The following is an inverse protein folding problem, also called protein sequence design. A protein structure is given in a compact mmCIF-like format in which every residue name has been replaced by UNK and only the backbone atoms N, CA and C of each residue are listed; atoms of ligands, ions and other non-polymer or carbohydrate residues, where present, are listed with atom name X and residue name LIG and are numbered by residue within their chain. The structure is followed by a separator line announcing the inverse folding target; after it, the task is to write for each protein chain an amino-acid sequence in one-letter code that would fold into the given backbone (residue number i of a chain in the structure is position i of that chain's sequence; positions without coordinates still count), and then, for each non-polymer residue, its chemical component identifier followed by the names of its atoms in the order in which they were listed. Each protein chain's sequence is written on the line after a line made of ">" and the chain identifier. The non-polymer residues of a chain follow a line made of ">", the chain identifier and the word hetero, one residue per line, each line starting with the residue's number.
data_IF_099443201691
#
_entry.id   IF_099443201691
#
_cell.length_a   1.000
_cell.length_b   1.000
_cell.length_c   1.000
_cell.angle_alpha   90.00
_cell.angle_beta   90.00
_cell.angle_gamma   90.00
#
_symmetry.space_group_name_H-M   'P 1'
#
loop_
_entity.id
_entity.type
_entity.pdbx_description
1 polymer ?
#
# COMPACT_ATOMS: atom_id res chain seq x y z
N UNK A 1 -16.49 -29.93 -38.34
CA UNK A 1 -15.97 -28.71 -38.33
C UNK A 1 -16.47 -27.68 -37.75
N UNK A 2 -17.40 -27.05 -37.39
CA UNK A 2 -18.71 -26.23 -36.74
C UNK A 2 -18.25 -25.91 -35.13
N UNK A 3 -18.35 -27.54 -34.60
CA UNK A 3 -18.11 -27.62 -33.36
C UNK A 3 -16.74 -27.24 -32.90
N UNK A 4 -15.18 -27.42 -33.79
CA UNK A 4 -13.99 -27.09 -33.50
C UNK A 4 -14.31 -25.15 -33.14
N UNK A 5 -14.80 -24.50 -34.84
CA UNK A 5 -14.70 -23.12 -34.48
C UNK A 5 -15.48 -22.59 -33.68
N UNK A 6 -16.47 -23.05 -32.95
CA UNK A 6 -16.87 -22.88 -31.74
C UNK A 6 -16.43 -23.28 -30.32
N UNK A 7 -15.58 -24.00 -30.11
CA UNK A 7 -14.22 -24.24 -29.29
C UNK A 7 -13.09 -23.43 -29.22
N UNK A 8 -13.04 -22.92 -30.39
CA UNK A 8 -11.66 -21.93 -30.81
C UNK A 8 -12.05 -20.39 -30.22
N UNK A 9 -13.48 -20.10 -30.57
CA UNK A 9 -14.19 -18.84 -30.11
C UNK A 9 -13.84 -18.67 -28.41
N UNK A 10 -14.90 -20.49 -28.08
CA UNK A 10 -14.49 -19.95 -26.70
C UNK A 10 -14.15 -20.01 -25.89
N UNK A 11 -12.79 -20.46 -26.37
CA UNK A 11 -11.26 -20.12 -25.51
C UNK A 11 -10.86 -18.64 -25.55
N UNK A 12 -11.23 -18.17 -27.12
CA UNK A 12 -10.42 -16.46 -27.39
C UNK A 12 -11.05 -15.65 -26.71
N UNK A 13 -12.33 -15.57 -25.91
CA UNK A 13 -13.43 -15.02 -24.92
C UNK A 13 -12.64 -14.97 -23.51
N UNK A 14 -12.53 -16.02 -23.58
CA UNK A 14 -11.86 -16.03 -22.04
C UNK A 14 -10.58 -15.84 -21.58
N UNK A 15 -9.61 -15.72 -22.62
CA UNK A 15 -8.28 -15.12 -22.30
C UNK A 15 -8.65 -13.24 -22.27
N UNK A 16 -9.86 -12.29 -22.51
CA UNK A 16 -9.76 -11.30 -22.51
C UNK A 16 -10.33 -10.80 -20.77
N UNK A 17 -10.51 -11.59 -20.20
CA UNK A 17 -10.74 -11.50 -18.59
C UNK A 17 -9.34 -11.06 -18.01
N UNK A 18 -8.35 -11.02 -18.61
CA UNK A 18 -6.96 -10.78 -17.19
C UNK A 18 -6.63 -9.47 -16.96
N UNK A 19 -8.16 -8.32 -16.86
CA UNK A 19 -7.78 -6.89 -16.84
C UNK A 19 -7.79 -6.45 -15.02
N UNK A 20 -8.65 -7.73 -14.53
CA UNK A 20 -8.96 -7.60 -13.20
C UNK A 20 -8.37 -8.20 -12.50
N UNK A 21 -7.13 -7.76 -12.08
CA UNK A 21 -6.06 -7.59 -10.71
C UNK A 21 -5.91 -7.09 -9.61
N UNK A 22 -6.39 -7.47 -8.48
CA UNK A 22 -6.18 -7.30 -7.19
C UNK A 22 -5.65 -7.57 -6.62
N UNK A 23 -4.18 -6.91 -5.54
CA UNK A 23 -3.71 -7.79 -4.67
C UNK A 23 -3.22 -6.84 -3.10
N UNK A 24 -4.28 -7.98 -2.30
CA UNK A 24 -3.89 -7.09 -1.19
C UNK A 24 -3.46 -7.95 0.09
N UNK A 25 -2.00 -8.19 0.70
CA UNK A 25 -1.60 -8.58 1.29
C UNK A 25 -0.29 -8.03 2.71
N UNK A 26 -0.56 -8.66 3.77
CA UNK A 26 0.41 -7.57 4.68
C UNK A 26 0.70 -9.19 5.25
N UNK A 27 2.60 -9.06 6.01
CA UNK A 27 3.53 -9.47 6.86
C UNK A 27 3.74 -9.24 7.88
N UNK A 28 3.67 -9.40 9.21
CA UNK A 28 4.12 -9.20 10.37
C UNK A 28 5.59 -10.07 10.74
N UNK A 29 7.01 -9.58 11.35
CA UNK A 29 7.87 -10.20 11.42
C UNK A 29 7.39 -10.84 13.10
N UNK A 30 8.38 -12.14 12.53
CA UNK A 30 7.99 -12.96 13.93
C UNK A 30 8.21 -12.26 15.30
N UNK A 31 7.46 -11.99 16.41
CA UNK A 31 7.98 -11.02 17.78
C UNK A 31 7.20 -9.70 17.50
N UNK A 32 7.01 -9.14 16.10
CA UNK A 32 6.89 -7.72 16.44
C UNK A 32 5.37 -7.83 16.86
N UNK A 33 5.25 -6.77 18.03
CA UNK A 33 4.00 -6.30 18.44
C UNK A 33 3.43 -5.09 17.85
N UNK A 34 2.54 -4.79 16.59
CA UNK A 34 2.17 -3.37 16.28
C UNK A 34 1.24 -2.58 16.97
N UNK A 35 0.88 -3.80 18.10
CA UNK A 35 -0.97 -2.88 18.75
C UNK A 35 0.26 -2.04 19.92
N UNK A 36 1.36 -2.06 20.41
CA UNK A 36 1.59 -1.33 21.33
C UNK A 36 2.43 0.01 20.55
N UNK A 37 2.96 0.06 19.07
CA UNK A 37 3.10 0.83 18.36
C UNK A 37 1.99 2.38 18.03
N UNK A 38 1.96 3.64 18.96
CA UNK A 38 1.19 4.53 19.26
C UNK A 38 1.61 5.70 18.08
N UNK A 39 3.36 5.72 18.28
CA UNK A 39 3.78 7.09 17.86
C UNK A 39 4.67 6.61 16.13
N UNK A 40 4.06 6.99 15.48
CA UNK A 40 4.69 6.70 14.23
C UNK A 40 5.26 7.79 12.97
N UNK A 41 6.28 8.27 12.98
CA UNK A 41 7.07 9.12 11.73
C UNK A 41 6.51 8.60 10.56
N UNK A 42 5.87 8.88 9.69
CA UNK A 42 6.22 8.46 7.70
C UNK A 42 7.00 9.19 7.07
N UNK A 43 8.03 8.50 6.83
CA UNK A 43 9.07 8.93 5.78
C UNK A 43 8.72 9.37 4.73
N UNK A 44 9.19 10.93 4.25
CA UNK A 44 8.37 11.32 3.12
C UNK A 44 9.30 10.99 1.70
N UNK A 45 8.84 9.79 0.76
CA UNK A 45 9.69 9.92 -0.21
C UNK A 45 10.11 10.75 -1.36
N UNK A 46 11.60 11.11 -1.57
CA UNK A 46 11.75 12.30 -2.44
C UNK A 46 11.51 12.31 -3.36
N UNK A 47 10.80 11.22 -4.30
CA UNK A 47 10.45 11.11 -5.56
C UNK A 47 8.67 11.23 -5.63
N UNK A 48 7.97 11.45 -4.43
CA UNK A 48 6.52 11.37 -4.01
C UNK A 48 6.04 13.07 -4.00
N UNK A 49 5.77 13.58 -5.61
CA UNK A 49 4.93 14.77 -5.34
C UNK A 49 3.26 15.03 -5.21
N UNK A 50 2.98 14.19 -4.85
CA UNK A 50 1.57 13.55 -4.42
C UNK A 50 1.47 13.65 -2.78
N UNK A 51 2.69 13.52 -1.94
CA UNK A 51 2.08 13.72 -0.65
C UNK A 51 1.54 12.49 -0.01
N UNK A 52 1.96 11.31 -0.25
CA UNK A 52 1.02 10.00 -0.40
C UNK A 52 1.58 9.46 1.63
N UNK A 53 2.65 10.33 1.91
CA UNK A 53 3.79 10.60 2.76
C UNK A 53 2.17 10.84 4.34
N UNK A 54 1.41 12.18 3.79
CA UNK A 54 0.61 12.66 4.29
C UNK A 54 -0.62 11.89 4.35
N UNK A 55 -1.25 11.17 3.49
CA UNK A 55 -2.12 10.32 3.11
C UNK A 55 -2.11 9.57 4.59
N UNK A 56 -0.64 8.51 4.32
CA UNK A 56 -0.47 7.74 5.47
C UNK A 56 -0.56 8.09 6.88
N UNK A 57 -0.32 9.38 7.09
CA UNK A 57 -0.42 9.99 8.35
C UNK A 57 -1.77 10.32 8.65
N UNK A 58 -2.43 11.16 8.11
CA UNK A 58 -4.10 11.11 7.84
C UNK A 58 -5.07 9.95 8.37
N UNK A 59 -4.31 8.88 7.91
CA UNK A 59 -5.36 7.88 8.03
C UNK A 59 -4.59 6.86 9.54
N UNK A 60 -3.42 6.73 9.57
CA UNK A 60 -3.22 6.53 10.99
C UNK A 60 -3.65 7.76 12.41
N UNK A 61 -3.99 8.77 12.15
CA UNK A 61 -4.17 9.36 12.83
C UNK A 61 -5.78 9.05 13.29
N UNK A 62 -6.78 8.82 11.90
CA UNK A 62 -7.98 8.34 11.90
C UNK A 62 -8.10 7.08 12.58
N UNK A 63 -6.85 6.10 12.90
CA UNK A 63 -7.03 4.85 13.39
C UNK A 63 -6.61 5.09 14.86
N UNK A 64 -6.45 6.04 15.06
CA UNK A 64 -5.86 6.72 16.97
C UNK A 64 -4.51 6.53 17.13
N UNK A 65 -3.79 6.53 16.26
CA UNK A 65 -2.22 6.58 16.17
C UNK A 65 -2.22 8.42 16.03
N UNK A 66 -0.67 8.07 17.20
CA UNK A 66 0.01 9.55 16.92
C UNK A 66 1.43 9.62 15.71
N UNK A 67 0.76 10.12 14.44
CA UNK A 67 1.20 10.45 13.39
C UNK A 67 1.60 11.36 12.78
N UNK A 68 3.17 11.57 12.84
CA UNK A 68 3.36 12.63 12.23
C UNK A 68 4.48 12.22 10.61
N UNK A 69 4.66 13.26 9.73
CA UNK A 69 5.14 12.76 8.07
C UNK A 69 5.98 13.93 7.92
N UNK A 70 7.04 13.63 7.12
CA UNK A 70 8.01 14.86 6.51
C UNK A 70 9.66 13.94 6.14
N UNK A 71 11.05 14.74 6.48
CA UNK A 71 11.83 14.16 5.80
C UNK A 71 12.52 13.40 7.49
N UNK A 72 13.41 12.49 7.28
CA UNK A 72 13.43 11.53 8.29
C UNK A 72 14.46 12.17 9.05
N UNK A 73 14.65 13.33 8.87
CA UNK A 73 15.76 13.79 9.78
C UNK A 73 15.00 14.98 10.92
N UNK A 74 13.72 15.29 10.60
CA UNK A 74 12.57 15.49 11.17
C UNK A 74 12.24 14.92 12.13
N UNK A 75 12.01 13.44 12.09
CA UNK A 75 11.46 12.23 13.22
C UNK A 75 11.48 12.96 14.42
N UNK A 76 10.30 12.55 15.42
CA UNK A 76 10.23 13.17 16.54
C UNK A 76 11.58 11.65 17.69
N UNK A 77 12.01 12.62 18.50
CA UNK A 77 12.95 11.63 19.60
C UNK A 77 11.83 10.20 19.94
N UNK A 78 11.00 10.43 20.28
CA UNK A 78 10.26 9.41 20.51
C UNK A 78 8.79 8.56 19.50
N UNK A 79 9.27 8.59 18.93
CA UNK A 79 9.17 8.04 17.51
C UNK A 79 9.32 6.41 17.44
N UNK A 80 8.35 5.47 17.84
CA UNK A 80 8.44 4.09 18.09
C UNK A 80 8.31 3.01 16.72
N UNK A 81 7.83 3.47 15.83
CA UNK A 81 8.14 2.87 14.62
C UNK A 81 7.90 3.85 13.54
N UNK A 82 8.81 3.99 12.36
CA UNK A 82 8.82 4.60 10.96
C UNK A 82 7.86 3.74 10.22
N UNK A 83 7.40 4.65 9.32
CA UNK A 83 6.46 4.08 7.87
C UNK A 83 7.57 4.76 6.82
N UNK A 84 8.01 4.26 5.65
CA UNK A 84 8.36 4.32 4.40
C UNK A 84 7.86 3.63 3.24
N UNK A 85 7.59 4.30 2.36
CA UNK A 85 6.43 3.53 1.18
C UNK A 85 7.57 3.96 -0.40
N UNK A 86 6.33 3.15 -1.16
CA UNK A 86 6.92 3.18 -2.30
C UNK A 86 6.01 3.22 -2.81
N UNK A 87 5.11 4.33 -3.66
CA UNK A 87 4.08 4.87 -4.37
C UNK A 87 4.19 4.58 -6.18
N UNK A 88 3.60 3.65 -6.79
CA UNK A 88 3.65 3.61 -8.45
C UNK A 88 2.56 4.09 -9.32
N UNK A 89 2.48 5.06 -9.80
CA UNK A 89 1.66 5.57 -10.84
C UNK A 89 1.72 5.34 -12.14
N UNK A 90 0.18 4.84 -12.52
CA UNK A 90 -0.08 4.40 -14.25
C UNK A 90 -1.21 5.47 -14.91
N UNK A 91 -0.42 5.45 -15.89
CA UNK A 91 -1.07 6.65 -17.03
C UNK A 91 -1.97 5.51 -18.03
N UNK A 92 -2.80 5.54 -17.57
CA UNK A 92 -4.02 4.41 -19.13
C UNK A 92 -5.20 5.54 -19.78
N UNK A 93 -5.76 6.02 -19.10
CA UNK A 93 -7.13 6.92 -19.26
C UNK A 93 -6.68 8.75 -18.63
N UNK A 94 -6.77 8.16 -17.31
CA UNK A 94 -5.82 9.23 -16.31
C UNK A 94 -5.08 8.87 -15.33
N UNK A 95 -4.02 9.62 -14.58
CA UNK A 95 -3.25 9.21 -13.76
C UNK A 95 -3.97 8.87 -12.70
N UNK A 96 -3.28 7.46 -12.33
CA UNK A 96 -3.90 7.05 -10.95
C UNK A 96 -2.89 6.07 -10.22
N UNK A 97 -3.03 5.57 -8.98
CA UNK A 97 -1.80 4.68 -8.12
C UNK A 97 -2.29 3.46 -8.42
N UNK A 98 -1.62 2.94 -9.46
CA UNK A 98 -1.18 1.26 -9.35
C UNK A 98 -0.99 0.43 -8.22
N UNK A 99 0.19 0.77 -7.82
CA UNK A 99 0.55 -0.06 -6.50
C UNK A 99 0.99 0.95 -4.96
N UNK A 100 0.75 0.34 -4.12
CA UNK A 100 1.18 0.76 -3.00
C UNK A 100 1.95 -0.33 -2.25
N UNK A 101 3.23 -0.24 -1.62
CA UNK A 101 3.83 -0.63 -0.86
C UNK A 101 4.31 -0.12 0.45
N UNK A 102 4.10 -0.64 1.55
CA UNK A 102 4.40 0.53 2.94
C UNK A 102 5.25 -0.67 3.93
N UNK A 103 5.98 -0.17 4.38
CA UNK A 103 7.24 -1.16 5.39
C UNK A 103 6.30 -0.21 6.83
N UNK A 104 6.54 -1.03 7.72
CA UNK A 104 6.75 -0.62 9.27
C UNK A 104 8.05 -0.90 9.75
N UNK A 105 8.95 -0.12 10.24
CA UNK A 105 10.26 -0.30 10.52
C UNK A 105 10.56 0.19 11.61
N UNK A 106 11.25 -0.34 12.81
CA UNK A 106 12.13 0.00 13.89
C UNK A 106 13.04 1.28 13.65
N UNK A 107 12.74 2.36 14.43
CA UNK A 107 13.37 3.94 13.94
C UNK A 107 14.82 3.46 13.89
N UNK A 108 15.17 2.81 14.95
CA UNK A 108 16.88 2.95 15.31
C UNK A 108 17.78 1.82 13.87
N UNK A 109 17.35 0.76 13.94
CA UNK A 109 17.87 -0.30 13.58
C UNK A 109 17.19 -0.50 12.06
N UNK A 110 16.05 -0.07 11.09
CA UNK A 110 15.31 -0.08 10.16
C UNK A 110 14.63 -1.38 9.48
N UNK A 111 14.56 -2.25 10.43
CA UNK A 111 14.42 -3.56 10.55
C UNK A 111 13.00 -3.37 10.15
N UNK A 112 12.36 -4.30 9.17
CA UNK A 112 11.28 -4.25 9.10
C UNK A 112 10.07 -5.07 9.95
N UNK A 113 9.20 -4.25 10.77
CA UNK A 113 8.36 -4.89 11.51
C UNK A 113 6.91 -5.58 10.97
N UNK A 114 6.99 -4.99 10.20
CA UNK A 114 5.60 -5.49 9.09
C UNK A 114 5.59 -4.83 7.50
N UNK A 115 5.20 -5.49 6.69
CA UNK A 115 5.32 -4.79 5.43
C UNK A 115 3.71 -5.08 4.75
N UNK A 116 3.25 -4.19 3.81
CA UNK A 116 1.88 -4.43 3.39
C UNK A 116 1.99 -3.95 1.93
N UNK A 117 1.56 -4.80 0.98
CA UNK A 117 1.27 -4.61 -0.44
C UNK A 117 -0.35 -4.25 -0.90
N UNK A 118 -0.44 -3.11 -1.35
CA UNK A 118 -1.91 -3.09 -2.35
C UNK A 118 -1.47 -2.80 -3.90
N UNK A 119 -1.87 -3.76 -4.46
CA UNK A 119 -1.97 -3.34 -6.20
C UNK A 119 -3.46 -3.13 -6.62
N UNK A 120 -4.03 -2.35 -7.70
CA UNK A 120 -4.97 -2.55 -8.22
C UNK A 120 -4.85 -2.02 -9.53
N UNK A 121 -5.09 -2.92 -10.43
CA UNK A 121 -5.10 -2.53 -12.23
C UNK A 121 -6.68 -1.42 -12.42
N UNK A 122 -6.49 -1.27 -13.43
CA UNK A 122 -7.02 0.12 -13.96
C UNK A 122 -8.90 -0.33 -13.35
N UNK A 123 -8.88 -1.44 -13.98
CA UNK A 123 -10.51 -1.84 -13.93
C UNK A 123 -11.22 -1.93 -12.61
N UNK A 124 -10.29 -2.01 -11.25
CA UNK A 124 -10.63 -2.39 -9.95
C UNK A 124 -10.00 -1.06 -9.20
N UNK A 125 -9.62 -0.28 -9.97
CA UNK A 125 -8.44 1.03 -9.26
C UNK A 125 -9.42 1.57 -8.01
N UNK A 126 -8.81 1.96 -6.77
CA UNK A 126 -9.23 2.78 -5.77
C UNK A 126 -8.61 4.13 -5.93
N UNK A 127 -9.11 5.02 -4.98
CA UNK A 127 -8.91 6.30 -4.86
C UNK A 127 -7.02 6.20 -4.13
N UNK A 128 -6.18 6.82 -4.34
CA UNK A 128 -5.03 6.74 -3.28
C UNK A 128 -5.17 6.94 -1.58
N UNK A 129 -6.26 7.32 -0.92
CA UNK A 129 -6.60 7.53 0.43
C UNK A 129 -7.26 5.70 0.80
N UNK A 130 -8.23 5.58 -0.16
CA UNK A 130 -8.64 4.04 -0.03
C UNK A 130 -7.58 3.02 -0.38
N UNK A 131 -6.09 3.15 -1.33
CA UNK A 131 -5.69 2.11 -0.95
C UNK A 131 -4.45 2.33 0.16
N UNK A 132 -4.17 3.29 0.88
CA UNK A 132 -3.90 3.94 2.05
C UNK A 132 -4.36 2.99 3.11
N UNK A 133 -5.92 3.70 3.25
CA UNK A 133 -6.79 2.88 4.49
C UNK A 133 -6.71 1.74 4.10
N UNK A 134 -6.97 0.51 3.06
CA UNK A 134 -6.85 -1.05 2.63
C UNK A 134 -5.42 -1.98 3.46
N UNK A 135 -3.83 -0.92 3.27
CA UNK A 135 -3.01 -1.37 3.21
C UNK A 135 -2.80 -1.23 4.53
N UNK A 136 -2.97 -0.63 5.54
CA UNK A 136 -2.80 0.20 6.76
C UNK A 136 -3.69 -0.83 7.76
N UNK A 137 -5.08 -0.88 7.17
CA UNK A 137 -5.84 -1.60 7.91
C UNK A 137 -5.58 -3.01 7.80
N UNK A 138 -4.94 -3.78 6.72
CA UNK A 138 -4.81 -5.05 6.75
C UNK A 138 -3.08 -4.83 7.44
N UNK A 139 -1.96 -4.25 7.65
CA UNK A 139 -1.10 -4.51 8.10
C UNK A 139 -1.48 -4.24 9.51
N UNK A 140 -2.37 -3.67 10.31
CA UNK A 140 -2.44 -3.19 11.42
C UNK A 140 -3.60 -4.40 12.21
N UNK A 141 -4.29 -5.11 11.47
CA UNK A 141 -5.30 -6.14 11.92
C UNK A 141 -5.00 -7.56 12.29
N UNK A 142 -3.30 -7.52 11.81
CA UNK A 142 -2.71 -8.53 12.15
C UNK A 142 -2.53 -8.85 13.58
#
# INVERSE_FOLDING_TARGET
>A
MKSCLLLLASVLVLGLTSGCVSKLHSDVAPGANLASVQKIHVVHLPADERRVDRLIADRLAVMGRVATFGEKSEMPVDTQAIITYQDKWMWDITMYMIELNVQVRDPKSEIALATGHSLRTSLVRKSPPSMVEEVLTDIFSK
#
